data_IF_474495977353
#
_entry.id   IF_474495977353
#
_cell.length_a   1.000
_cell.length_b   1.000
_cell.length_c   1.000
_cell.angle_alpha   90.00
_cell.angle_beta   90.00
_cell.angle_gamma   90.00
#
_symmetry.space_group_name_H-M   'P 1'
#
loop_
_entity.id
_entity.type
_entity.pdbx_description
1 polymer ?
#
# COMPACT_ATOMS: atom_id res chain seq x y z
N UNK A 1 9.88 0.62 5.52
CA UNK A 1 9.00 -0.25 6.70
C UNK A 1 7.44 0.58 6.18
N UNK A 2 6.47 -0.97 5.81
CA UNK A 2 4.87 -0.50 5.87
C UNK A 2 4.54 -0.53 7.46
N UNK A 3 3.37 0.64 7.45
CA UNK A 3 2.66 0.10 8.70
C UNK A 3 0.83 0.47 8.28
N UNK A 4 -0.06 0.28 8.55
CA UNK A 4 -1.41 0.39 8.65
C UNK A 4 -2.42 1.01 9.32
N UNK A 5 -3.68 1.69 8.54
CA UNK A 5 -4.27 2.77 9.09
C UNK A 5 -5.23 2.14 10.25
N UNK A 6 -4.91 2.34 11.73
CA UNK A 6 -6.29 1.90 12.53
C UNK A 6 -7.55 2.27 11.52
N UNK A 7 -8.75 1.01 12.49
CA UNK A 7 -10.32 1.44 12.26
C UNK A 7 -10.61 3.12 12.38
N UNK A 8 -9.88 3.44 13.62
CA UNK A 8 -10.49 5.24 13.93
C UNK A 8 -10.22 6.12 13.03
N UNK A 9 -9.04 5.56 11.52
CA UNK A 9 -9.51 7.03 10.49
C UNK A 9 -10.86 6.92 9.57
N UNK A 10 -11.58 5.72 9.36
CA UNK A 10 -12.34 5.41 8.87
C UNK A 10 -13.34 6.83 8.73
N UNK A 11 -13.84 6.78 7.48
CA UNK A 11 -14.79 8.28 6.84
C UNK A 11 -14.04 9.60 6.77
N UNK A 12 -12.88 9.84 8.25
CA UNK A 12 -11.94 10.64 8.10
C UNK A 12 -11.77 11.44 6.60
N UNK A 13 -11.09 12.73 6.20
CA UNK A 13 -10.44 13.29 5.01
C UNK A 13 -9.02 12.75 5.39
N UNK A 14 -8.47 12.00 3.81
CA UNK A 14 -7.22 11.96 3.78
C UNK A 14 -6.83 13.59 3.11
N UNK A 15 -5.49 13.80 2.56
CA UNK A 15 -4.82 14.53 2.32
C UNK A 15 -5.26 14.95 0.85
N UNK A 16 -5.69 13.67 -0.14
CA UNK A 16 -6.16 13.89 -0.94
C UNK A 16 -7.73 14.92 -0.83
N UNK A 17 -8.02 14.23 -0.07
CA UNK A 17 -9.83 15.31 0.15
C UNK A 17 -10.81 13.84 -0.17
N UNK A 18 -10.25 13.28 -0.33
CA UNK A 18 -11.53 11.55 -0.01
C UNK A 18 -11.62 11.25 1.10
N UNK A 19 -12.59 10.66 1.17
CA UNK A 19 -12.76 9.94 2.47
C UNK A 19 -11.99 8.69 2.51
N UNK A 20 -11.19 8.24 3.75
CA UNK A 20 -10.74 6.86 4.04
C UNK A 20 -11.36 6.12 4.38
N UNK A 21 -11.76 5.25 2.86
CA UNK A 21 -12.01 3.92 3.31
C UNK A 21 -10.90 2.80 4.00
N UNK A 22 -11.26 1.80 4.83
CA UNK A 22 -9.97 0.84 5.45
C UNK A 22 -10.09 -0.23 4.45
N UNK A 23 -11.49 -0.49 4.09
CA UNK A 23 -11.59 -1.55 3.13
C UNK A 23 -11.43 -0.97 0.99
N UNK A 24 -10.97 -0.44 0.99
CA UNK A 24 -9.99 -0.12 -0.24
C UNK A 24 -8.66 -0.27 -0.26
N UNK A 25 -8.46 -0.25 -1.74
CA UNK A 25 -6.67 -0.46 -1.73
C UNK A 25 -5.70 0.99 -1.84
N UNK A 26 -6.17 1.38 -0.82
CA UNK A 26 -4.79 3.15 -0.81
C UNK A 26 -3.71 2.85 0.01
N UNK A 27 -3.30 4.35 -0.17
CA UNK A 27 -1.86 4.39 0.72
C UNK A 27 -1.74 5.54 0.89
N UNK A 28 -0.75 6.04 1.98
CA UNK A 28 -0.38 7.53 2.06
C UNK A 28 0.89 7.11 1.66
N UNK A 29 1.42 8.15 1.06
CA UNK A 29 3.12 8.02 0.66
C UNK A 29 3.23 9.46 0.73
N UNK A 30 4.87 10.01 1.01
CA UNK A 30 5.04 11.37 1.17
C UNK A 30 5.44 12.15 0.20
N UNK A 31 5.81 11.81 -0.71
CA UNK A 31 5.81 12.78 -2.33
C UNK A 31 5.00 12.31 -3.65
N UNK A 32 4.83 10.94 -3.70
CA UNK A 32 4.17 9.96 -5.05
C UNK A 32 2.55 11.24 -5.03
N UNK A 33 2.47 11.73 -6.27
CA UNK A 33 1.49 12.37 -6.52
C UNK A 33 -0.21 11.02 -6.28
N UNK A 34 -1.12 12.26 -5.74
CA UNK A 34 -2.26 11.33 -5.27
C UNK A 34 -2.73 11.05 -6.98
N UNK A 35 -3.36 9.77 -6.80
CA UNK A 35 -3.61 8.85 -7.73
C UNK A 35 -2.79 7.85 -8.31
N UNK A 36 -1.64 8.16 -8.08
CA UNK A 36 -0.49 7.01 -8.49
C UNK A 36 -1.03 5.54 -8.13
N UNK A 37 -0.81 4.69 -8.43
CA UNK A 37 -0.85 3.75 -8.36
C UNK A 37 0.87 2.68 -8.33
N UNK A 38 0.70 1.98 -7.27
CA UNK A 38 1.89 1.16 -6.91
C UNK A 38 1.55 -0.10 -6.47
N UNK A 39 2.72 -0.86 -6.68
CA UNK A 39 2.63 -2.12 -6.40
C UNK A 39 3.57 -2.41 -4.82
N UNK A 40 2.77 -3.08 -3.69
CA UNK A 40 3.71 -3.07 -2.80
C UNK A 40 3.34 -4.49 -2.40
N UNK A 41 5.12 -4.54 -2.44
CA UNK A 41 5.27 -6.05 -1.79
C UNK A 41 6.15 -6.47 -0.63
N UNK A 42 5.37 -7.80 0.13
CA UNK A 42 5.31 -7.71 1.37
C UNK A 42 7.17 -8.38 1.79
N UNK A 43 8.67 -7.91 2.14
CA UNK A 43 9.39 -8.97 1.97
C UNK A 43 9.13 -10.49 2.94
N UNK A 44 7.92 -10.02 3.82
CA UNK A 44 8.24 -11.21 4.94
C UNK A 44 7.29 -12.26 4.34
N UNK A 45 5.98 -11.89 3.64
CA UNK A 45 5.33 -12.56 3.23
C UNK A 45 5.02 -13.36 1.45
N UNK A 46 6.32 -12.83 0.99
CA UNK A 46 6.31 -12.58 -0.39
C UNK A 46 5.04 -11.91 -1.22
N UNK A 47 4.07 -11.85 -0.85
CA UNK A 47 2.92 -11.48 -1.42
C UNK A 47 3.25 -9.86 -1.75
N UNK A 48 2.39 -9.31 -2.78
CA UNK A 48 2.11 -8.29 -3.73
C UNK A 48 0.80 -7.85 -3.84
N UNK A 49 0.78 -6.70 -3.37
CA UNK A 49 -0.67 -5.49 -3.71
C UNK A 49 -0.62 -4.68 -4.30
N UNK A 50 -1.35 -4.34 -5.56
CA UNK A 50 -1.86 -2.89 -5.89
C UNK A 50 -2.27 -1.92 -5.09
N UNK A 51 -2.30 -0.36 -4.71
CA UNK A 51 -2.66 0.27 -4.19
C UNK A 51 -2.52 1.94 -4.74
N UNK A 52 -3.52 2.44 -4.39
CA UNK A 52 -3.64 3.60 -5.22
C UNK A 52 -3.05 4.72 -3.98
N UNK A 53 -2.49 5.92 -3.66
CA UNK A 53 -2.01 6.53 -3.33
C UNK A 53 -3.14 8.01 -3.14
N UNK A 54 -3.26 7.87 -1.63
CA UNK A 54 -4.71 9.41 -1.82
C UNK A 54 -3.95 10.20 -0.39
N UNK A 55 -3.11 9.84 0.24
CA UNK A 55 -2.81 10.26 1.64
C UNK A 55 -1.53 10.74 1.56
N UNK A 56 -1.41 11.74 2.61
CA UNK A 56 0.46 12.26 2.51
C UNK A 56 0.84 11.30 4.06
N UNK A 57 1.90 11.19 3.99
CA UNK A 57 2.91 10.04 5.42
C UNK A 57 2.93 9.30 4.60
N UNK A 58 4.14 8.17 5.44
CA UNK A 58 4.34 8.47 7.19
C UNK A 58 4.95 9.72 7.46
N UNK A 59 5.18 10.29 8.46
CA UNK A 59 6.21 11.10 8.88
C UNK A 59 6.78 10.80 9.79
N UNK A 60 6.91 9.20 10.20
CA UNK A 60 8.27 9.04 11.07
C UNK A 60 9.23 8.40 10.13
N UNK A 61 10.20 8.38 10.80
CA UNK A 61 11.87 8.03 10.20
C UNK A 61 11.68 6.77 9.95
N UNK A 62 12.58 6.02 8.80
CA UNK A 62 12.58 4.27 8.33
C UNK A 62 10.67 3.93 7.75
N UNK A 63 9.83 4.75 8.00
CA UNK A 63 8.41 4.38 7.78
C UNK A 63 8.60 4.70 5.59
N UNK A 64 7.93 4.34 4.84
CA UNK A 64 7.86 4.75 3.61
C UNK A 64 6.50 4.64 3.13
N UNK A 65 5.37 3.72 3.65
CA UNK A 65 4.13 3.73 3.24
C UNK A 65 3.35 3.23 4.35
N UNK A 66 1.90 4.00 4.41
CA UNK A 66 0.66 3.57 5.39
C UNK A 66 0.44 2.88 4.90
N UNK A 67 -0.51 1.80 4.93
CA UNK A 67 -1.47 0.92 3.82
C UNK A 67 -2.69 1.11 5.04
N UNK A 68 -3.89 1.04 3.63
CA UNK A 68 -5.26 0.49 4.33
C UNK A 68 -5.24 -0.75 5.00
N UNK A 69 -6.60 -1.20 5.54
CA UNK A 69 -6.78 -2.83 6.39
C UNK A 69 -6.64 -3.77 4.98
N UNK A 70 -7.28 -3.29 4.32
CA UNK A 70 -8.02 -4.31 3.43
C UNK A 70 -6.30 -4.71 2.89
N UNK A 71 -5.67 -3.73 2.19
CA UNK A 71 -3.89 -3.89 1.63
C UNK A 71 -3.20 -4.58 2.54
N UNK A 72 -3.02 -3.98 3.97
CA UNK A 72 -2.17 -5.06 4.99
C UNK A 72 -2.80 -6.22 4.92
N UNK A 73 -4.05 -6.76 4.93
CA UNK A 73 -4.55 -7.49 4.83
C UNK A 73 -4.19 -9.12 3.89
N UNK A 74 -4.34 -8.19 2.60
CA UNK A 74 -4.06 -8.94 1.59
C UNK A 74 -2.19 -8.84 1.38
N UNK A 75 -1.46 -8.23 1.63
CA UNK A 75 -0.49 -8.78 1.84
C UNK A 75 0.35 -9.78 3.13
N UNK A 76 -1.18 -10.48 3.86
CA UNK A 76 -0.77 -10.91 5.03
C UNK A 76 0.18 -10.27 6.44
N UNK A 77 0.17 -8.70 6.48
CA UNK A 77 0.69 -8.40 7.69
C UNK A 77 -0.25 -7.71 8.56
N UNK A 78 -1.52 -8.05 8.79
CA UNK A 78 -2.42 -8.22 9.64
C UNK A 78 -1.85 -8.33 11.23
N UNK A 79 -1.97 -7.57 12.05
CA UNK A 79 -1.10 -8.09 13.44
C UNK A 79 0.52 -8.44 13.56
N UNK A 80 0.90 -7.86 12.65
CA UNK A 80 2.63 -8.21 12.77
C UNK A 80 3.17 -6.96 13.03
N UNK A 81 2.32 -5.79 12.83
CA UNK A 81 3.13 -4.21 13.40
C UNK A 81 3.79 -4.19 11.83
N UNK A 82 4.66 -3.23 12.43
CA UNK A 82 5.49 -2.66 11.22
C UNK A 82 6.49 -3.71 10.85
N UNK A 83 6.48 -3.67 9.47
CA UNK A 83 7.20 -4.77 8.57
C UNK A 83 8.23 -4.50 7.48
N UNK A 84 8.89 -4.93 6.78
CA UNK A 84 9.87 -4.27 5.37
C UNK A 84 8.81 -4.73 4.08
N UNK A 85 8.88 -3.55 3.73
CA UNK A 85 8.30 -3.73 1.97
C UNK A 85 8.58 -2.76 1.03
N UNK A 86 9.22 -3.25 -0.36
CA UNK A 86 9.56 -2.77 -1.46
C UNK A 86 8.14 -2.84 -2.07
N UNK A 87 8.19 -0.92 -3.02
CA UNK A 87 7.27 -0.51 -3.86
C UNK A 87 8.12 -0.20 -5.24
N UNK A 88 7.12 -0.61 -6.09
CA UNK A 88 7.48 -0.30 -7.61
C UNK A 88 6.37 0.25 -8.03
N UNK A 89 6.17 0.96 -9.31
CA UNK A 89 5.20 1.73 -10.32
C UNK A 89 4.42 0.24 -10.42
N UNK A 90 2.84 0.27 -10.47
CA UNK A 90 2.13 -0.55 -10.64
C UNK A 90 2.04 -0.61 -12.32
N UNK A 91 1.35 -1.72 -13.28
CA UNK A 91 1.61 -1.57 -14.53
C UNK A 91 0.41 -0.57 -15.09
N UNK A 92 0.62 -0.08 -16.39
CA UNK A 92 -0.32 0.84 -16.97
C UNK A 92 -2.03 -0.27 -16.56
N UNK A 93 -1.82 -1.40 -16.94
CA UNK A 93 -2.97 -2.52 -16.87
C UNK A 93 -3.59 -2.70 -15.42
N UNK A 94 -4.39 -2.47 -14.51
CA UNK A 94 -4.99 -2.46 -13.54
C UNK A 94 -5.11 -3.74 -13.23
N UNK A 95 -5.33 -5.00 -13.93
CA UNK A 95 -5.66 -5.88 -13.80
C UNK A 95 -4.38 -6.99 -13.96
N UNK A 96 -3.09 -6.77 -14.29
CA UNK A 96 -1.97 -7.07 -15.04
C UNK A 96 -0.95 -7.30 -13.16
N UNK A 97 -0.56 -8.38 -13.17
CA UNK A 97 -0.14 -8.82 -12.06
C UNK A 97 1.26 -7.88 -11.58
N UNK A 98 1.65 -7.71 -9.83
CA UNK A 98 2.52 -6.68 -9.80
C UNK A 98 3.63 -7.20 -10.15
N UNK A 99 4.70 -6.62 -10.79
CA UNK A 99 6.15 -7.15 -11.07
C UNK A 99 6.65 -7.46 -9.83
N UNK A 100 7.39 -8.52 -10.24
CA UNK A 100 8.26 -9.57 -9.49
C UNK A 100 7.31 -10.31 -7.91
N UNK A 101 6.25 -10.15 -8.37
CA UNK A 101 4.98 -11.13 -7.23
C UNK A 101 4.93 -12.78 -8.20
N UNK A 102 4.63 -13.60 -7.30
CA UNK A 102 4.57 -14.98 -7.79
C UNK A 102 3.63 -15.46 -9.07
N UNK A 103 2.58 -14.58 -9.38
CA UNK A 103 2.05 -14.48 -10.57
C UNK A 103 2.49 -13.50 -11.29
N UNK A 104 3.61 -12.79 -11.44
CA UNK A 104 4.06 -12.22 -12.48
C UNK A 104 4.68 -13.13 -13.42
N UNK A 105 4.50 -13.04 -15.14
CA UNK A 105 5.39 -13.96 -16.04
C UNK A 105 6.50 -13.78 -16.01
N UNK A 106 7.15 -12.28 -15.97
CA UNK A 106 8.83 -11.91 -15.79
C UNK A 106 9.14 -12.14 -14.93
N UNK A 107 8.94 -12.50 -13.42
CA UNK A 107 9.49 -12.90 -12.24
C UNK A 107 10.44 -14.06 -12.37
N UNK A 108 11.54 -14.29 -11.90
CA UNK A 108 13.13 -14.58 -12.68
C UNK A 108 12.75 -16.04 -11.64
#
# INVERSE_FOLDING_TARGET
MASWYGARFHSRRTASGERFDMNDFTAAHRTLPFGTRVCVRSLVTGRSVQVRINDRGPHSPGRIVDLSRAAAQSLGLLGLGIKPVAISLAPADPDAPCPGSRDDPVAP
#
